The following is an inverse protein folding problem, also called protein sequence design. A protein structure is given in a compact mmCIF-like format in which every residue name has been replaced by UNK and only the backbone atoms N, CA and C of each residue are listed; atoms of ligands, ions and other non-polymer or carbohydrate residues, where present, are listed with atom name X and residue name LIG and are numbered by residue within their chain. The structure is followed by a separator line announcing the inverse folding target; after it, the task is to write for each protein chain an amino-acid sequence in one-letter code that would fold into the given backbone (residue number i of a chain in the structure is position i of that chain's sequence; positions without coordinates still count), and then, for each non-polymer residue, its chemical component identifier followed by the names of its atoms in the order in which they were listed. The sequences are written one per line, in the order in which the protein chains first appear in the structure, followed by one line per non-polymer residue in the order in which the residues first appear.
data_IF_654355755111
#
_entry.id   IF_654355755111
#
_cell.length_a   1.000
_cell.length_b   1.000
_cell.length_c   1.000
_cell.angle_alpha   90.00
_cell.angle_beta   90.00
_cell.angle_gamma   90.00
#
_symmetry.space_group_name_H-M   'P 1'
#
loop_
_entity.id
_entity.type
_entity.pdbx_description
1 polymer ?
#
# COMPACT_ATOMS: atom_id res chain seq x y z
N UNK A 1 2.97 -9.99 15.61
CA UNK A 1 1.24 -10.36 15.70
C UNK A 1 1.02 -10.56 14.34
N UNK A 2 0.13 -11.28 13.01
CA UNK A 2 -0.33 -11.07 12.25
C UNK A 2 -0.87 -10.08 12.07
N UNK A 3 -1.31 -8.93 10.83
CA UNK A 3 -2.07 -7.81 10.38
C UNK A 3 -3.10 -8.16 10.27
N UNK A 4 -3.20 -9.36 9.12
CA UNK A 4 -4.86 -9.89 9.43
C UNK A 4 -4.46 -11.52 8.64
N UNK A 5 -5.51 -12.41 8.99
CA UNK A 5 -5.48 -13.73 8.19
C UNK A 5 -7.09 -14.15 7.35
N UNK A 6 -6.21 -14.54 6.44
CA UNK A 6 -7.01 -14.31 5.25
C UNK A 6 -7.27 -14.23 3.93
N UNK A 7 -8.19 -13.28 3.40
CA UNK A 7 -8.92 -12.48 2.44
C UNK A 7 -8.13 -11.01 2.43
N UNK A 8 -6.80 -10.27 2.05
CA UNK A 8 -6.77 -9.18 1.48
C UNK A 8 -7.50 -8.58 0.17
N UNK A 9 -8.26 -7.55 -0.14
CA UNK A 9 -8.99 -7.56 -1.43
C UNK A 9 -8.19 -6.35 -1.81
N UNK A 10 -7.31 -6.20 -3.04
CA UNK A 10 -7.12 -4.71 -3.79
C UNK A 10 -8.05 -3.99 -4.64
N UNK A 11 -8.27 -3.17 -3.97
CA UNK A 11 -9.62 -2.34 -3.73
C UNK A 11 -9.04 -1.54 -5.16
N UNK A 12 -10.15 -1.42 -6.02
CA UNK A 12 -10.26 -0.38 -7.44
C UNK A 12 -10.56 1.14 -6.78
N UNK A 13 -10.11 2.01 -7.51
CA UNK A 13 -10.70 3.32 -7.59
C UNK A 13 -11.48 3.92 -7.79
N UNK A 14 -12.85 3.68 -7.70
CA UNK A 14 -13.71 4.38 -8.94
C UNK A 14 -13.62 6.12 -9.26
N UNK A 15 -13.89 6.62 -10.37
CA UNK A 15 -14.14 7.63 -10.82
C UNK A 15 -15.06 7.77 -11.11
N UNK A 16 -15.73 9.75 -11.54
CA UNK A 16 -16.88 10.36 -12.03
C UNK A 16 -16.35 10.67 -13.13
N UNK A 17 -17.49 10.80 -14.38
CA UNK A 17 -17.14 11.21 -16.13
C UNK A 17 -15.98 12.23 -15.93
N UNK A 18 -15.79 13.42 -14.86
CA UNK A 18 -15.54 14.22 -14.62
C UNK A 18 -13.69 13.81 -13.55
N UNK A 19 -13.41 12.72 -13.73
CA UNK A 19 -12.26 12.02 -13.62
C UNK A 19 -12.10 12.68 -12.14
N UNK A 20 -12.64 12.81 -11.05
CA UNK A 20 -12.27 13.04 -9.79
C UNK A 20 -13.20 11.30 -9.38
N UNK A 21 -12.11 11.59 -7.74
CA UNK A 21 -12.81 10.28 -7.26
C UNK A 21 -14.21 10.12 -6.83
N UNK A 22 -14.82 9.13 -6.94
CA UNK A 22 -16.19 8.80 -6.29
C UNK A 22 -16.32 8.37 -5.37
N UNK A 23 -16.65 8.90 -4.06
CA UNK A 23 -16.26 8.66 -2.67
C UNK A 23 -17.23 7.77 -2.42
N UNK A 24 -18.82 8.07 -3.05
CA UNK A 24 -20.24 7.18 -2.89
C UNK A 24 -20.08 5.77 -3.11
N UNK A 25 -19.09 5.53 -4.26
CA UNK A 25 -19.36 4.08 -4.89
C UNK A 25 -18.06 3.73 -4.60
N UNK A 26 -16.78 4.34 -4.01
CA UNK A 26 -16.03 4.08 -3.06
C UNK A 26 -16.63 3.16 -1.67
N UNK A 27 -17.38 3.98 -1.38
CA UNK A 27 -17.95 3.58 0.11
C UNK A 27 -18.55 2.76 -0.10
N UNK A 28 -19.32 1.87 -1.15
CA UNK A 28 -19.94 0.60 -1.95
C UNK A 28 -19.19 -0.19 -1.59
N UNK A 29 -18.33 -0.12 -2.29
CA UNK A 29 -17.52 -1.11 -2.66
C UNK A 29 -16.82 -1.44 -1.48
N UNK A 30 -16.22 -1.13 -0.44
CA UNK A 30 -15.85 -1.19 0.76
C UNK A 30 -16.84 -2.19 1.69
N UNK A 31 -18.20 -1.97 1.84
CA UNK A 31 -18.70 -2.43 2.48
C UNK A 31 -19.28 -3.50 1.45
N UNK A 32 -19.59 -3.62 0.26
CA UNK A 32 -19.71 -5.17 -0.06
C UNK A 32 -18.61 -5.67 0.23
N UNK A 33 -17.19 -5.32 0.35
CA UNK A 33 -16.44 -6.73 0.55
C UNK A 33 -16.04 -6.91 1.78
N UNK A 34 -16.92 -5.91 2.99
CA UNK A 34 -16.79 -6.55 4.40
C UNK A 34 -17.95 -6.97 4.29
N UNK A 35 -19.21 -7.07 3.61
CA UNK A 35 -20.53 -7.68 4.01
C UNK A 35 -19.92 -9.17 3.23
N UNK A 36 -19.25 -9.38 2.65
CA UNK A 36 -18.89 -10.70 1.45
C UNK A 36 -17.65 -11.07 2.28
N UNK A 37 -17.49 -10.54 3.36
CA UNK A 37 -16.21 -11.40 4.09
C UNK A 37 -14.87 -11.61 4.04
N UNK A 38 -14.25 -9.92 3.37
CA UNK A 38 -12.92 -9.43 3.61
C UNK A 38 -12.07 -9.57 4.66
N UNK A 39 -11.06 -10.12 4.84
CA UNK A 39 -10.01 -9.72 6.33
C UNK A 39 -9.22 -8.59 6.64
N UNK A 40 -9.46 -7.78 5.15
CA UNK A 40 -8.58 -6.87 5.01
C UNK A 40 -8.96 -6.16 3.74
N UNK A 41 -8.22 -4.39 3.26
CA UNK A 41 -8.82 -3.45 2.53
C UNK A 41 -7.25 -3.46 2.05
N UNK A 42 -7.02 -3.32 1.14
CA UNK A 42 -5.62 -2.82 0.45
C UNK A 42 -6.12 -1.90 -0.78
N UNK A 43 -6.01 -0.44 -0.14
CA UNK A 43 -6.24 0.43 -1.30
C UNK A 43 -5.52 1.35 -1.77
N UNK A 44 -5.54 1.77 -2.89
CA UNK A 44 -4.18 2.42 -3.38
C UNK A 44 -2.75 1.69 -3.87
N UNK A 45 -3.18 -0.18 -3.86
CA UNK A 45 -2.37 -0.82 -4.53
C UNK A 45 -2.43 -0.26 -6.09
N UNK A 46 -1.93 -1.47 -6.65
CA UNK A 46 -1.56 -1.02 -8.08
C UNK A 46 -3.01 -1.49 -9.11
N UNK A 47 -4.15 -2.32 -8.53
CA UNK A 47 -5.55 -2.24 -8.23
C UNK A 47 -6.00 -0.99 -8.67
N UNK A 48 -6.15 0.38 -7.93
CA UNK A 48 -6.40 1.27 -7.28
C UNK A 48 -5.74 2.36 -8.06
N UNK A 49 -4.95 2.19 -9.31
CA UNK A 49 -4.48 2.85 -9.98
C UNK A 49 -3.40 4.24 -9.66
N UNK A 50 -2.55 4.41 -8.47
CA UNK A 50 -2.61 5.81 -7.73
C UNK A 50 -1.63 5.86 -8.35
N UNK A 51 -0.53 5.76 -9.32
CA UNK A 51 0.20 6.25 -10.18
C UNK A 51 -0.31 7.51 -11.27
N UNK A 52 -2.00 7.20 -11.23
CA UNK A 52 -2.56 8.25 -11.99
C UNK A 52 -2.95 9.33 -11.39
N UNK A 53 -3.08 8.98 -9.88
CA UNK A 53 -3.48 10.12 -8.84
C UNK A 53 -2.73 10.97 -8.37
N UNK A 54 -3.09 12.39 -7.84
CA UNK A 54 -1.89 12.87 -7.10
C UNK A 54 -1.64 12.68 -5.64
N UNK A 55 -0.43 12.95 -4.78
CA UNK A 55 -1.02 12.46 -3.41
C UNK A 55 -1.88 12.85 -2.70
N UNK A 56 -2.08 14.28 -3.22
CA UNK A 56 -3.43 14.58 -2.01
C UNK A 56 -4.71 13.58 -2.64
N UNK A 57 -5.14 13.08 -3.27
CA UNK A 57 -6.35 12.50 -3.53
C UNK A 57 -5.62 10.80 -3.10
N UNK A 58 -4.78 10.91 -3.22
CA UNK A 58 -4.27 9.31 -2.34
C UNK A 58 -4.35 9.18 -1.01
N UNK A 59 -4.15 10.16 -0.54
CA UNK A 59 -4.00 10.45 0.74
C UNK A 59 -5.60 10.59 1.19
N UNK A 60 -6.57 11.31 0.53
CA UNK A 60 -7.81 11.46 1.01
C UNK A 60 -8.50 10.08 0.93
N UNK A 61 -8.55 9.24 -0.37
CA UNK A 61 -8.97 7.89 -0.48
C UNK A 61 -8.30 6.95 0.84
N UNK A 62 -7.20 7.36 1.11
CA UNK A 62 -6.93 6.42 1.92
C UNK A 62 -7.69 6.87 3.31
N UNK A 63 -7.85 8.27 4.05
CA UNK A 63 -8.33 8.82 4.79
C UNK A 63 -10.04 8.55 4.69
N UNK A 64 -10.62 8.19 4.01
CA UNK A 64 -11.85 7.82 3.85
C UNK A 64 -11.69 6.16 3.61
N UNK A 65 -11.10 5.91 3.37
CA UNK A 65 -11.21 4.46 3.65
C UNK A 65 -10.94 3.98 4.91
N UNK A 66 -9.98 4.36 5.54
CA UNK A 66 -10.04 4.10 7.18
C UNK A 66 -11.31 4.33 7.99
N UNK A 67 -11.94 5.95 7.31
CA UNK A 67 -12.73 6.40 8.07
C UNK A 67 -14.58 5.31 7.78
N UNK A 68 -14.42 4.85 6.89
CA UNK A 68 -15.61 3.93 6.62
C UNK A 68 -15.52 3.30 6.62
N UNK A 69 -14.29 2.02 6.80
CA UNK A 69 -14.25 0.88 7.65
C UNK A 69 -14.29 1.00 9.04
N UNK A 70 -14.17 1.53 9.74
CA UNK A 70 -14.40 1.74 10.60
C UNK A 70 -13.75 0.84 12.05
N UNK A 71 -12.51 0.74 11.61
CA UNK A 71 -11.87 -0.41 12.38
C UNK A 71 -12.21 -2.04 12.15
N UNK A 72 -13.26 -2.10 11.59
CA UNK A 72 -14.42 -3.39 11.27
C UNK A 72 -12.93 -4.56 10.52
N UNK A 73 -12.55 -3.88 9.23
CA UNK A 73 -10.83 -5.08 9.15
C UNK A 73 -9.78 -3.70 8.83
N UNK A 74 -8.47 -4.50 9.13
CA UNK A 74 -7.60 -3.44 8.70
C UNK A 74 -7.30 -2.93 7.34
N UNK A 75 -6.76 -2.21 6.79
CA UNK A 75 -6.84 -0.87 5.97
C UNK A 75 -4.92 -0.87 5.52
N UNK A 76 -4.52 -1.69 4.36
CA UNK A 76 -3.63 -1.62 4.07
C UNK A 76 -3.16 -0.58 3.24
N UNK A 77 -2.17 0.23 3.25
CA UNK A 77 -2.29 1.79 2.06
C UNK A 77 -1.29 1.59 1.08
N UNK A 78 -1.34 1.43 0.14
CA UNK A 78 -0.27 1.14 -1.34
C UNK A 78 0.51 2.81 -0.82
N UNK A 79 2.08 2.47 -0.39
CA UNK A 79 2.62 3.90 -0.62
C UNK A 79 4.33 3.69 -1.17
N UNK A 80 4.12 2.12 -1.44
CA UNK A 80 5.47 1.84 -2.41
C UNK A 80 5.90 2.94 -4.15
N UNK A 81 6.85 3.01 -4.33
CA UNK A 81 7.56 4.06 -5.48
C UNK A 81 9.14 3.55 -5.55
N UNK A 82 9.55 4.31 -6.64
CA UNK A 82 10.57 4.17 -6.97
C UNK A 82 12.58 5.41 -6.39
N UNK A 83 11.37 6.32 -5.73
CA UNK A 83 12.07 7.40 -4.77
C UNK A 83 11.83 6.84 -3.41
N UNK A 84 13.06 6.30 -3.06
CA UNK A 84 12.86 6.07 -1.09
C UNK A 84 12.30 7.41 -0.33
N UNK A 85 13.13 8.79 -0.30
CA UNK A 85 12.49 9.64 0.42
C UNK A 85 10.82 10.06 0.16
N UNK A 86 10.61 9.59 -0.86
CA UNK A 86 9.38 10.24 -1.37
C UNK A 86 8.41 8.81 -0.84
N UNK A 87 8.64 7.63 -0.55
CA UNK A 87 8.46 6.55 -0.04
C UNK A 87 8.12 6.76 1.59
N UNK A 88 9.23 7.43 2.20
CA UNK A 88 9.18 7.50 3.40
C UNK A 88 8.10 8.45 3.93
N UNK A 89 8.62 9.81 3.36
CA UNK A 89 7.40 10.84 3.22
C UNK A 89 6.15 10.47 2.92
N UNK A 90 5.51 9.55 2.20
CA UNK A 90 4.26 9.09 1.88
C UNK A 90 3.88 8.26 2.91
N UNK A 91 4.67 6.97 2.84
CA UNK A 91 4.26 6.09 4.29
C UNK A 91 3.87 6.53 5.83
N UNK A 92 4.73 7.73 6.04
CA UNK A 92 4.39 8.66 7.29
C UNK A 92 2.83 9.33 7.28
N UNK A 93 2.62 10.09 5.91
CA UNK A 93 1.49 10.29 5.95
C UNK A 93 0.36 9.64 6.09
N UNK A 94 0.26 8.20 5.34
CA UNK A 94 -0.71 7.42 5.27
C UNK A 94 -0.69 6.72 6.63
N UNK A 95 0.47 6.32 7.42
CA UNK A 95 0.19 6.31 8.77
C UNK A 95 -0.40 6.85 9.73
N UNK A 96 -0.04 8.67 9.42
CA UNK A 96 -1.15 9.80 10.62
C UNK A 96 -1.91 9.44 10.01
N UNK A 97 -3.08 9.44 8.47
CA UNK A 97 -4.15 9.02 8.13
C UNK A 97 -4.89 7.78 8.77
N UNK A 98 -4.53 7.07 9.27
CA UNK A 98 -4.67 5.73 10.17
C UNK A 98 -4.38 4.55 9.29
N UNK A 99 -3.94 4.18 8.27
CA UNK A 99 -3.38 3.08 7.68
C UNK A 99 -2.94 2.31 8.75
N UNK A 100 -3.32 1.00 8.83
CA UNK A 100 -2.84 -0.38 9.19
C UNK A 100 -1.88 -0.79 9.27
N UNK A 101 -1.05 -0.85 7.74
CA UNK A 101 -0.33 -1.49 7.41
C UNK A 101 0.13 -0.89 6.15
N UNK A 102 1.09 -1.32 5.63
CA UNK A 102 1.85 -0.47 3.95
C UNK A 102 2.15 -2.08 2.98
N UNK A 103 1.28 -1.51 1.80
CA UNK A 103 2.16 -1.97 1.11
C UNK A 103 2.94 -1.54 -0.23
N UNK A 104 3.98 -1.85 0.09
CA UNK A 104 5.28 -1.27 -0.60
C UNK A 104 5.69 -2.17 -1.59
N UNK A 105 5.59 -1.60 -2.89
CA UNK A 105 6.27 -1.84 -4.11
C UNK A 105 7.48 -2.07 -4.11
N UNK A 106 7.90 -3.12 -4.86
CA UNK A 106 9.69 -2.69 -5.21
C UNK A 106 10.28 -1.44 -6.00
N UNK A 107 11.01 -0.80 -5.71
CA UNK A 107 11.55 0.51 -6.66
C UNK A 107 11.25 -0.28 -8.16
N UNK A 108 10.61 0.39 -9.11
CA UNK A 108 10.33 0.59 -10.26
C UNK A 108 11.48 1.13 -11.12
N UNK A 109 11.61 1.05 -12.98
CA UNK A 109 12.30 1.62 -13.35
C UNK A 109 13.97 1.32 -13.60
N UNK A 110 14.47 2.23 -12.42
CA UNK A 110 15.56 2.39 -11.84
C UNK A 110 16.67 1.26 -11.77
N UNK A 111 15.57 0.09 -11.85
CA UNK A 111 16.47 -1.64 -11.56
C UNK A 111 17.70 -1.30 -10.21
N UNK A 112 17.03 -1.05 -9.13
CA UNK A 112 18.14 -1.15 -7.83
C UNK A 112 18.44 -3.02 -8.10
N UNK A 113 19.72 -2.75 -7.36
CA UNK A 113 20.56 -4.40 -7.23
C UNK A 113 19.64 -4.81 -5.62
N UNK A 114 19.79 -5.95 -5.23
CA UNK A 114 19.45 -6.59 -4.39
C UNK A 114 19.73 -5.71 -2.81
N UNK A 115 20.93 -5.21 -2.80
CA UNK A 115 21.29 -4.46 -1.56
C UNK A 115 20.60 -3.12 -1.62
N UNK A 116 20.49 -2.81 -2.62
CA UNK A 116 19.69 -1.11 -2.69
C UNK A 116 17.94 -1.42 -2.71
N UNK A 117 17.59 -2.84 -2.66
CA UNK A 117 16.10 -2.64 -2.29
C UNK A 117 16.59 -3.03 -0.68
N UNK A 118 17.31 -3.88 -0.27
CA UNK A 118 17.69 -3.86 0.82
C UNK A 118 17.07 -2.54 1.28
N UNK A 119 18.31 -1.93 1.21
CA UNK A 119 18.67 -0.65 2.05
C UNK A 119 17.18 0.77 1.50
N UNK A 120 16.61 0.24 0.80
CA UNK A 120 15.67 1.34 0.30
C UNK A 120 13.90 0.91 1.44
N UNK A 121 14.06 -0.56 1.52
CA UNK A 121 12.92 -1.41 2.47
C UNK A 121 13.15 -0.81 3.97
N UNK A 122 14.73 -0.99 4.26
CA UNK A 122 15.19 -0.79 6.01
C UNK A 122 14.72 0.59 6.02
N UNK A 123 15.19 2.15 5.20
CA UNK A 123 15.14 3.33 5.22
C UNK A 123 13.16 3.35 5.53
N UNK A 124 12.48 2.31 4.91
CA UNK A 124 11.16 2.82 5.21
C UNK A 124 10.92 2.36 6.16
N UNK A 125 11.02 1.00 6.56
CA UNK A 125 10.58 0.08 7.71
C UNK A 125 11.18 1.22 9.06
N UNK A 126 12.20 1.56 9.21
CA UNK A 126 12.73 2.56 10.15
C UNK A 126 11.95 3.68 10.82
N UNK A 127 11.25 4.29 9.12
CA UNK A 127 10.20 5.38 9.51
C UNK A 127 8.98 5.28 9.80
N UNK A 128 8.45 4.39 10.19
CA UNK A 128 7.13 4.21 10.46
C UNK A 128 6.73 3.17 11.54
N UNK A 129 5.80 3.03 12.27
CA UNK A 129 5.81 2.40 13.29
C UNK A 129 4.97 0.90 13.34
N UNK A 130 4.15 0.97 11.87
CA UNK A 130 3.42 -0.10 11.21
C UNK A 130 3.32 -0.92 10.43
N UNK A 131 2.98 -2.19 10.33
CA UNK A 131 3.62 -3.41 9.53
C UNK A 131 3.63 -2.72 8.10
N UNK A 132 4.88 -3.40 7.26
CA UNK A 132 4.58 -3.24 5.82
C UNK A 132 5.04 -4.77 5.14
N UNK A 133 4.46 -4.96 3.84
CA UNK A 133 3.90 -5.58 3.20
C UNK A 133 4.84 -5.69 2.09
N UNK A 134 5.59 -6.26 1.54
CA UNK A 134 7.01 -6.40 0.47
C UNK A 134 6.17 -6.90 -0.75
N UNK A 135 6.32 -6.05 -1.81
CA UNK A 135 5.57 -6.62 -2.86
C UNK A 135 6.31 -7.04 -4.21
N UNK A 136 6.39 -7.22 -4.68
CA UNK A 136 7.54 -8.63 -5.82
C UNK A 136 6.47 -8.62 -6.60
N UNK A 137 6.96 -7.78 -8.07
CA UNK A 137 5.91 -7.67 -9.43
C UNK A 137 7.07 -7.89 -10.36
N UNK A 138 7.57 -8.91 -10.63
CA UNK A 138 8.72 -8.58 -11.48
C UNK A 138 8.21 -7.98 -13.05
N UNK A 139 7.59 -8.41 -13.27
CA UNK A 139 6.53 -8.20 -14.68
C UNK A 139 6.20 -6.77 -14.85
N UNK A 140 6.02 -6.24 -13.82
CA UNK A 140 6.04 -4.00 -13.61
C UNK A 140 7.07 -3.64 -13.49
N UNK A 141 7.71 -4.09 -12.62
CA UNK A 141 8.71 -3.44 -12.09
C UNK A 141 10.24 -3.59 -12.71
N UNK A 142 10.89 -4.36 -13.28
CA UNK A 142 11.45 -5.04 -14.24
C UNK A 142 13.02 -5.40 -12.78
N UNK A 143 12.25 -5.50 -11.76
CA UNK A 143 13.31 -6.00 -10.46
C UNK A 143 12.25 -7.01 -10.14
N UNK A 144 13.43 -8.56 -9.51
CA UNK A 144 13.00 -9.44 -8.76
C UNK A 144 13.29 -9.30 -7.34
N UNK A 145 12.69 -8.97 -6.51
CA UNK A 145 12.98 -9.41 -4.87
C UNK A 145 13.35 -10.80 -4.61
N UNK A 146 15.02 -11.02 -4.29
CA UNK A 146 15.28 -12.47 -4.32
C UNK A 146 14.94 -12.85 -2.93
N UNK A 147 14.83 -14.15 -2.47
CA UNK A 147 14.39 -14.80 -1.25
C UNK A 147 14.95 -14.36 -0.78
N UNK A 148 16.67 -14.41 -0.91
CA UNK A 148 17.71 -14.37 0.07
C UNK A 148 17.42 -13.11 0.79
N UNK A 149 17.40 -12.09 -0.17
CA UNK A 149 17.15 -10.62 0.37
C UNK A 149 16.11 -10.64 1.55
N UNK A 150 15.08 -11.29 0.77
CA UNK A 150 13.80 -10.95 1.97
C UNK A 150 13.94 -11.87 3.26
N UNK A 151 14.54 -12.67 2.86
CA UNK A 151 15.08 -13.91 4.51
C UNK A 151 15.92 -12.52 5.21
N UNK A 152 17.04 -12.22 4.65
CA UNK A 152 18.21 -11.27 5.55
C UNK A 152 16.98 -9.50 5.69
N UNK A 153 16.33 -9.09 5.32
CA UNK A 153 15.41 -8.57 5.74
C UNK A 153 14.67 -8.94 6.88
N UNK A 154 13.84 -10.28 6.81
CA UNK A 154 12.97 -10.43 8.10
C UNK A 154 13.76 -10.80 9.48
N UNK A 155 14.92 -11.09 9.43
CA UNK A 155 16.24 -11.32 10.39
C UNK A 155 16.59 -10.28 10.64
N UNK A 156 16.54 -9.21 10.33
CA UNK A 156 17.37 -7.74 10.61
C UNK A 156 16.70 -6.36 11.07
N UNK A 157 15.06 -6.56 10.40
CA UNK A 157 14.04 -5.69 10.93
C UNK A 157 13.26 -6.63 11.23
#
# INVERSE_FOLDING_TARGET
MSLFRGSGVALVTPFTEEKDVNYEELGRLIEFQIENGTDAIIICGTTGEPVTMSEEERLSVISYTVEKTAGRVPVIAGSGGNCTENVVSFSKKAQLFGADGLLVVTPYYNKATQNGLYEHYKVVAMAVDIPIVLYNVPSRTGVNFLPDTAARMGNDI
#
